data_IF_190857190996
#
_entry.id   IF_190857190996
#
_cell.length_a   1.000
_cell.length_b   1.000
_cell.length_c   1.000
_cell.angle_alpha   90.00
_cell.angle_beta   90.00
_cell.angle_gamma   90.00
#
_symmetry.space_group_name_H-M   'P 1'
#
loop_
_entity.id
_entity.type
_entity.pdbx_description
1 polymer ?
#
# COMPACT_ATOMS: atom_id res chain seq x y z
N UNK A 1 3.90 -17.02 -8.50
CA UNK A 1 3.46 -15.58 -8.85
C UNK A 1 2.75 -14.86 -9.81
N UNK A 2 1.99 -14.44 -9.70
CA UNK A 2 0.99 -13.36 -10.98
C UNK A 2 1.75 -12.00 -11.58
N UNK A 3 1.55 -11.66 -12.54
CA UNK A 3 1.73 -10.61 -12.98
C UNK A 3 0.59 -9.67 -12.30
N UNK A 4 1.06 -8.65 -11.51
CA UNK A 4 0.38 -7.75 -10.87
C UNK A 4 0.92 -6.28 -10.85
N UNK A 5 0.77 -5.28 -10.58
CA UNK A 5 1.08 -4.07 -10.69
C UNK A 5 2.53 -3.69 -9.91
N UNK A 6 2.48 -4.66 -8.99
CA UNK A 6 3.43 -4.57 -8.17
C UNK A 6 4.95 -5.13 -8.73
N UNK A 7 4.82 -6.11 -9.64
CA UNK A 7 6.36 -6.96 -9.93
C UNK A 7 5.80 -6.79 -11.98
N UNK A 8 5.30 -6.23 -12.37
CA UNK A 8 4.93 -5.95 -13.71
C UNK A 8 4.74 -7.53 -14.49
N UNK A 9 5.69 -7.73 -15.44
CA UNK A 9 5.15 -9.27 -16.04
C UNK A 9 6.12 -10.19 -15.26
N UNK A 10 6.51 -10.05 -13.75
CA UNK A 10 6.83 -11.14 -13.17
C UNK A 10 6.01 -11.86 -12.43
N UNK A 11 5.37 -13.13 -12.59
CA UNK A 11 4.15 -13.73 -12.37
C UNK A 11 4.31 -14.76 -12.52
N UNK A 12 3.50 -15.78 -13.77
CA UNK A 12 3.40 -17.19 -13.50
C UNK A 12 5.28 -17.52 -13.91
N UNK A 13 6.21 -17.18 -13.78
CA UNK A 13 7.53 -17.21 -14.80
C UNK A 13 7.36 -17.05 -15.94
N UNK A 14 8.25 -18.19 -16.26
CA UNK A 14 8.38 -18.07 -18.36
C UNK A 14 6.71 -18.43 -18.76
N UNK A 15 6.03 -19.12 -17.71
CA UNK A 15 4.41 -19.48 -18.09
C UNK A 15 3.51 -18.02 -19.10
N UNK A 16 3.97 -17.49 -20.12
CA UNK A 16 3.08 -16.62 -20.94
C UNK A 16 1.81 -17.51 -21.11
N UNK A 17 1.93 -18.60 -21.31
CA UNK A 17 0.82 -19.46 -21.90
C UNK A 17 -0.12 -19.50 -21.18
N UNK A 18 -0.05 -19.77 -19.57
CA UNK A 18 -1.03 -19.73 -18.55
C UNK A 18 -1.72 -18.18 -17.95
N UNK A 19 -0.87 -17.09 -18.32
CA UNK A 19 -1.35 -15.61 -18.93
C UNK A 19 -2.01 -15.61 -19.92
N UNK A 20 -1.84 -16.08 -21.23
CA UNK A 20 -3.00 -15.60 -22.60
C UNK A 20 -4.31 -16.56 -22.22
N UNK A 21 -3.96 -18.01 -21.83
CA UNK A 21 -5.42 -18.61 -21.15
C UNK A 21 -6.13 -17.96 -20.07
N UNK A 22 -5.33 -17.15 -18.79
CA UNK A 22 -6.03 -16.35 -17.99
C UNK A 22 -6.79 -14.97 -19.01
N UNK A 23 -6.62 -14.71 -20.01
CA UNK A 23 -6.82 -13.12 -20.24
C UNK A 23 -8.24 -13.42 -21.75
N UNK A 24 -8.28 -14.71 -21.61
CA UNK A 24 -9.52 -15.41 -22.53
C UNK A 24 -10.54 -15.12 -21.44
N UNK A 25 -10.58 -15.38 -20.22
CA UNK A 25 -11.78 -15.39 -19.31
C UNK A 25 -11.58 -14.18 -18.01
N UNK A 26 -12.44 -13.21 -18.46
CA UNK A 26 -12.14 -11.93 -17.73
C UNK A 26 -12.72 -12.14 -16.06
N UNK A 27 -14.16 -12.88 -16.16
CA UNK A 27 -14.03 -13.57 -14.55
C UNK A 27 -13.63 -14.54 -13.75
N UNK A 28 -12.17 -14.81 -14.32
CA UNK A 28 -11.08 -15.86 -13.35
C UNK A 28 -10.73 -14.46 -12.39
N UNK A 29 -10.71 -15.25 -11.08
CA UNK A 29 -9.73 -14.09 -9.96
C UNK A 29 -8.85 -15.43 -9.74
N UNK A 30 -7.63 -14.92 -10.16
CA UNK A 30 -6.24 -15.48 -9.27
C UNK A 30 -5.99 -14.56 -8.15
N UNK A 31 -5.48 -15.60 -7.07
CA UNK A 31 -5.16 -15.21 -5.80
C UNK A 31 -3.65 -15.34 -5.64
N UNK A 32 -2.99 -15.23 -5.23
CA UNK A 32 -1.05 -15.16 -5.16
C UNK A 32 -0.46 -14.98 -3.84
N UNK A 33 0.37 -15.63 -2.92
CA UNK A 33 1.37 -15.22 -2.22
C UNK A 33 2.52 -14.95 -3.01
N UNK A 34 3.22 -15.04 -1.94
CA UNK A 34 4.70 -14.85 -1.75
C UNK A 34 5.28 -13.07 -1.90
N UNK A 35 4.65 -12.13 -2.73
CA UNK A 35 4.50 -11.17 -2.93
C UNK A 35 5.13 -9.99 -1.39
N UNK A 36 4.44 -10.74 -0.34
CA UNK A 36 4.39 -10.25 1.56
C UNK A 36 3.55 -8.30 0.60
N UNK A 37 3.04 -8.23 -0.09
CA UNK A 37 1.78 -7.13 -0.49
C UNK A 37 1.21 -6.64 0.77
N UNK A 38 1.03 -5.60 1.15
CA UNK A 38 0.42 -5.27 1.89
C UNK A 38 -1.52 -5.16 1.29
N UNK A 39 -2.35 -5.30 2.42
CA UNK A 39 -3.36 -5.22 1.82
C UNK A 39 -4.81 -3.91 1.66
N UNK A 40 -3.62 -2.95 2.35
CA UNK A 40 -3.75 -1.54 2.18
C UNK A 40 -3.40 -0.83 1.06
N UNK A 41 -2.52 -1.70 0.19
CA UNK A 41 -2.02 -1.38 -0.88
C UNK A 41 -2.90 -1.52 -1.95
N UNK A 42 -3.71 -0.28 -2.76
CA UNK A 42 -4.51 -0.44 -3.88
C UNK A 42 -3.81 -1.15 -4.88
N UNK A 43 -2.26 -1.39 -5.10
CA UNK A 43 -1.50 -2.28 -5.98
C UNK A 43 -2.48 -3.91 -5.72
N UNK A 44 -2.21 -4.30 -4.69
CA UNK A 44 -2.89 -5.36 -4.22
C UNK A 44 -4.30 -6.43 -4.82
N UNK A 45 -4.38 -5.46 -5.59
CA UNK A 45 -5.31 -6.18 -6.78
C UNK A 45 -5.30 -5.28 -8.04
N UNK A 46 -5.10 -6.36 -9.31
CA UNK A 46 -4.72 -5.12 -10.08
C UNK A 46 -5.79 -6.61 -11.40
N UNK A 47 -6.61 -5.60 -12.13
CA UNK A 47 -7.16 -6.06 -13.36
C UNK A 47 -7.05 -5.20 -14.84
N UNK A 48 -5.43 -5.36 -14.62
CA UNK A 48 -4.86 -4.56 -16.28
C UNK A 48 -4.73 -5.67 -17.45
N UNK A 49 -4.28 -6.93 -16.73
CA UNK A 49 -4.29 -8.05 -17.59
C UNK A 49 -5.37 -9.00 -18.41
N UNK A 50 -6.36 -8.57 -17.81
CA UNK A 50 -7.63 -8.62 -18.38
C UNK A 50 -8.49 -9.95 -17.74
N UNK A 51 -7.84 -10.32 -16.26
CA UNK A 51 -8.46 -10.71 -15.41
C UNK A 51 -7.68 -10.10 -13.89
N UNK A 52 -8.76 -10.61 -12.79
CA UNK A 52 -8.75 -10.05 -11.52
C UNK A 52 -7.50 -10.88 -10.90
N UNK A 53 -6.30 -10.12 -10.79
CA UNK A 53 -5.44 -10.19 -9.98
C UNK A 53 -5.54 -10.57 -8.73
N UNK A 54 -4.96 -10.95 -7.09
CA UNK A 54 -5.26 -10.74 -6.20
C UNK A 54 -3.70 -11.11 -5.41
N UNK A 55 -3.17 -9.74 -4.34
CA UNK A 55 -2.32 -10.67 -3.58
C UNK A 55 -2.64 -10.35 -2.05
N UNK A 56 -2.59 -12.06 -1.30
CA UNK A 56 -3.50 -12.38 -0.17
C UNK A 56 -2.35 -11.99 0.98
N UNK A 57 -1.41 -11.39 1.06
CA UNK A 57 -0.59 -10.72 1.90
C UNK A 57 -0.19 -11.37 2.58
N UNK A 58 0.30 -11.16 3.96
CA UNK A 58 1.55 -12.26 4.71
C UNK A 58 1.05 -12.59 6.00
N UNK A 59 1.33 -14.04 6.29
CA UNK A 59 0.74 -14.17 7.54
C UNK A 59 2.52 -14.48 8.48
N UNK A 60 2.77 -13.32 9.05
CA UNK A 60 3.69 -13.57 10.14
C UNK A 60 5.58 -13.64 9.52
N UNK A 61 5.24 -12.86 8.24
CA UNK A 61 6.28 -12.40 7.41
C UNK A 61 6.84 -10.87 7.65
N UNK A 62 7.12 -10.39 6.39
CA UNK A 62 7.13 -8.86 6.75
C UNK A 62 6.42 -8.63 5.36
N UNK A 63 5.87 -7.20 5.15
CA UNK A 63 4.97 -6.22 4.03
C UNK A 63 6.59 -6.17 3.17
N UNK A 64 6.57 -6.18 2.16
CA UNK A 64 7.23 -5.62 0.95
C UNK A 64 7.06 -4.10 0.79
N UNK A 65 7.90 -3.35 1.12
CA UNK A 65 7.44 -1.36 0.37
C UNK A 65 8.53 -1.27 -0.10
N UNK A 66 9.27 -1.40 -1.34
CA UNK A 66 10.11 -0.85 -1.81
C UNK A 66 11.38 -0.97 -1.37
N UNK A 67 11.88 -1.73 0.09
CA UNK A 67 12.98 -2.20 0.27
C UNK A 67 14.16 -2.70 -0.38
N UNK A 68 15.07 -1.96 -0.69
CA UNK A 68 16.49 -1.92 -1.80
C UNK A 68 16.03 -1.27 -3.04
N UNK A 69 15.31 -0.49 -3.05
CA UNK A 69 15.19 0.26 -4.22
C UNK A 69 15.94 1.72 -3.81
N UNK A 70 16.35 2.02 -4.97
CA UNK A 70 16.66 3.56 -4.68
C UNK A 70 15.84 4.61 -4.67
N UNK A 71 15.33 5.55 -3.72
CA UNK A 71 14.67 6.89 -4.08
C UNK A 71 15.15 8.13 -4.83
N UNK A 72 14.24 8.44 -5.89
CA UNK A 72 15.26 8.82 -7.20
C UNK A 72 15.33 10.25 -6.87
N UNK A 73 15.36 10.93 -5.72
CA UNK A 73 14.86 12.04 -5.19
C UNK A 73 16.36 12.38 -4.18
N UNK A 74 16.16 11.44 -2.92
CA UNK A 74 17.07 11.56 -2.17
C UNK A 74 18.74 10.97 -2.55
N UNK A 75 18.43 9.83 -3.28
CA UNK A 75 19.60 8.87 -3.83
C UNK A 75 19.43 7.48 -2.47
N UNK A 76 18.53 7.72 -1.78
CA UNK A 76 18.63 6.42 -0.28
C UNK A 76 18.45 5.87 -0.84
N UNK A 77 18.48 4.81 -0.30
CA UNK A 77 18.29 2.95 -0.58
C UNK A 77 16.70 3.09 0.65
N UNK A 78 15.80 2.87 0.45
CA UNK A 78 15.00 2.58 0.84
C UNK A 78 15.47 1.03 1.99
N UNK A 79 15.06 1.24 3.03
CA UNK A 79 14.90 0.05 4.09
C UNK A 79 13.37 -0.57 4.94
N UNK A 80 13.71 -2.05 4.83
CA UNK A 80 12.52 -2.07 5.41
C UNK A 80 11.99 -1.88 6.80
N UNK A 81 10.39 -1.22 7.12
CA UNK A 81 10.33 -0.63 8.42
C UNK A 81 10.76 -1.98 9.36
N UNK A 82 11.03 -1.13 10.86
CA UNK A 82 10.47 -1.98 11.64
C UNK A 82 9.84 -2.37 12.50
N UNK A 83 9.65 -3.42 12.54
CA UNK A 83 8.05 -4.69 12.83
C UNK A 83 7.53 -4.73 12.06
N UNK A 84 8.50 -4.78 10.63
CA UNK A 84 7.37 -5.86 9.56
C UNK A 84 6.93 -7.08 9.49
N UNK A 85 8.23 -7.16 10.05
CA UNK A 85 7.93 -9.25 10.84
C UNK A 85 6.79 -9.38 11.62
N UNK A 86 6.13 -8.98 12.12
CA UNK A 86 4.72 -8.40 12.60
C UNK A 86 3.23 -8.64 12.12
N UNK A 87 3.87 -8.55 10.40
CA UNK A 87 2.74 -8.50 8.98
C UNK A 87 1.54 -9.75 9.27
N UNK A 88 0.77 -9.77 9.43
CA UNK A 88 -0.80 -10.72 9.77
C UNK A 88 -1.61 -10.04 8.92
N UNK A 89 -2.00 -10.48 8.05
CA UNK A 89 -2.94 -10.08 7.33
C UNK A 89 -3.65 -10.93 6.23
N UNK A 90 -5.03 -11.49 5.73
CA UNK A 90 -5.31 -12.34 5.24
C UNK A 90 -6.72 -11.84 4.28
N UNK A 91 -7.39 -12.69 3.77
CA UNK A 91 -8.54 -12.25 2.82
C UNK A 91 -9.84 -13.44 3.29
N UNK A 92 -10.75 -12.68 3.23
CA UNK A 92 -11.97 -13.46 3.03
C UNK A 92 -13.08 -13.18 2.39
N UNK A 93 -13.35 -14.27 1.05
CA UNK A 93 -13.84 -14.29 -0.11
C UNK A 93 -15.20 -14.61 0.08
N UNK A 94 -16.47 -13.80 -0.41
CA UNK A 94 -17.95 -13.75 -0.53
C UNK A 94 -18.22 -14.06 -1.96
N UNK A 95 -18.76 -15.32 -2.71
CA UNK A 95 -19.68 -15.29 -3.96
C UNK A 95 -20.85 -15.65 -3.88
N UNK A 96 -21.12 -14.69 -4.61
CA UNK A 96 -23.07 -13.98 -4.58
C UNK A 96 -23.46 -14.96 -5.65
N UNK A 97 -25.05 -15.15 -6.34
CA UNK A 97 -25.49 -15.97 -6.64
C UNK A 97 -25.48 -15.28 -8.15
N UNK A 98 -25.32 -13.99 -8.16
CA UNK A 98 -25.03 -13.33 -9.04
C UNK A 98 -24.03 -12.94 -9.56
N UNK A 99 -23.42 -13.46 -9.62
CA UNK A 99 -21.66 -13.65 -9.93
C UNK A 99 -20.47 -12.47 -9.14
N UNK A 100 -21.44 -12.00 -8.31
CA UNK A 100 -20.35 -10.40 -7.88
C UNK A 100 -19.76 -11.65 -6.81
N UNK A 101 -18.33 -10.87 -6.60
CA UNK A 101 -17.48 -12.05 -5.42
C UNK A 101 -17.08 -10.50 -4.67
N UNK A 102 -17.56 -10.30 -3.36
CA UNK A 102 -16.60 -9.69 -2.37
C UNK A 102 -15.59 -9.91 -1.95
N UNK A 103 -14.24 -9.07 -1.53
CA UNK A 103 -12.91 -9.54 -1.19
C UNK A 103 -12.91 -8.76 0.17
N UNK A 104 -12.97 -9.03 1.01
CA UNK A 104 -12.87 -8.41 2.92
C UNK A 104 -11.45 -8.79 3.15
N UNK A 105 -11.17 -7.39 3.66
CA UNK A 105 -9.28 -7.79 3.89
C UNK A 105 -9.44 -7.47 5.22
N UNK A 106 -8.42 -8.32 6.16
CA UNK A 106 -8.50 -8.73 7.86
C UNK A 106 -6.77 -8.09 7.84
N UNK A 107 -6.79 -7.81 9.18
CA UNK A 107 -5.74 -7.60 9.65
C UNK A 107 -5.72 -8.07 10.84
N UNK A 108 -4.91 -9.29 10.89
CA UNK A 108 -5.10 -10.22 12.17
C UNK A 108 -4.20 -9.58 13.21
N UNK A 109 -3.02 -9.12 13.08
CA UNK A 109 -2.24 -8.31 14.00
C UNK A 109 -2.78 -7.75 14.73
N UNK A 110 -3.95 -6.32 14.48
CA UNK A 110 -4.54 -5.90 15.10
C UNK A 110 -6.33 -6.06 15.62
N UNK A 111 -6.54 -7.28 14.60
CA UNK A 111 -7.73 -7.74 14.84
C UNK A 111 -8.93 -7.08 14.21
N UNK A 112 -8.74 -6.43 13.33
CA UNK A 112 -9.60 -5.11 12.63
C UNK A 112 -9.43 -5.52 10.83
N UNK A 113 -11.35 -5.31 10.37
CA UNK A 113 -10.83 -4.94 9.08
C UNK A 113 -10.32 -3.95 8.47
N UNK A 114 -9.74 -4.23 6.95
CA UNK A 114 -8.76 -3.03 6.45
C UNK A 114 -10.24 -2.33 5.53
N UNK A 115 -10.57 -1.27 5.97
CA UNK A 115 -11.56 -0.61 4.90
C UNK A 115 -12.91 -1.18 5.03
N UNK A 116 -13.53 -1.59 6.28
CA UNK A 116 -14.45 -2.47 6.53
C UNK A 116 -15.62 -2.09 5.30
N UNK A 117 -16.46 -1.20 4.75
CA UNK A 117 -17.00 -0.18 4.14
C UNK A 117 -16.51 -0.69 2.45
N UNK A 118 -15.67 -0.61 2.15
CA UNK A 118 -14.99 -0.81 1.17
C UNK A 118 -14.39 -1.59 0.54
N UNK A 119 -14.75 -3.12 0.70
CA UNK A 119 -14.11 -4.17 0.37
C UNK A 119 -14.50 -4.05 -1.32
N UNK A 120 -13.05 -5.35 -1.83
CA UNK A 120 -13.05 -5.09 -3.17
C UNK A 120 -13.81 -5.85 -3.96
N UNK A 121 -14.53 -5.47 -4.25
CA UNK A 121 -16.20 -5.69 -5.83
C UNK A 121 -15.86 -6.14 -6.92
N UNK A 122 -15.75 -7.41 -7.41
CA UNK A 122 -15.59 -7.92 -8.93
C UNK A 122 -16.88 -8.63 -8.90
N UNK A 123 -17.66 -8.13 -10.35
CA UNK A 123 -19.22 -8.38 -10.45
C UNK A 123 -18.40 -9.18 -11.31
N UNK A 124 -19.79 -9.67 -12.37
CA UNK A 124 -20.41 -11.19 -12.97
C UNK A 124 -19.27 -10.27 -14.13
N UNK A 125 -19.07 -9.42 -14.31
CA UNK A 125 -18.06 -8.89 -15.71
C UNK A 125 -16.96 -9.24 -15.70
N UNK A 126 -16.13 -9.09 -14.57
CA UNK A 126 -14.89 -9.87 -14.11
C UNK A 126 -14.18 -8.50 -14.19
N UNK A 127 -12.88 -8.98 -14.94
CA UNK A 127 -11.76 -7.74 -15.29
C UNK A 127 -12.12 -6.70 -16.57
N UNK A 128 -13.54 -7.23 -17.02
CA UNK A 128 -14.01 -6.52 -18.15
C UNK A 128 -14.35 -5.01 -17.22
N UNK A 129 -14.73 -4.73 -16.34
CA UNK A 129 -15.11 -3.63 -15.57
C UNK A 129 -13.73 -2.55 -15.41
N UNK A 130 -12.58 -3.42 -15.32
CA UNK A 130 -11.23 -2.76 -15.24
C UNK A 130 -11.33 -1.91 -13.91
N UNK A 131 -12.13 -2.13 -12.86
CA UNK A 131 -12.47 -0.90 -11.63
C UNK A 131 -10.83 -1.01 -11.49
N UNK A 132 -10.62 -1.81 -10.47
CA UNK A 132 -8.75 -2.36 -10.40
C UNK A 132 -7.62 -2.34 -11.18
N UNK A 133 -7.81 -2.16 -12.33
CA UNK A 133 -7.00 -1.15 -13.50
C UNK A 133 -5.66 -0.07 -13.01
N UNK A 134 -4.56 -1.01 -13.49
CA UNK A 134 -3.37 0.79 -13.46
C UNK A 134 -3.74 1.78 -14.05
N UNK A 135 -4.51 1.90 -14.90
CA UNK A 135 -5.57 3.06 -15.34
C UNK A 135 -6.39 3.82 -14.56
N UNK A 136 -6.84 3.35 -13.55
CA UNK A 136 -7.90 3.33 -12.79
C UNK A 136 -8.19 4.74 -12.47
N UNK A 137 -9.08 5.50 -12.03
CA UNK A 137 -8.99 7.30 -11.51
C UNK A 137 -8.33 7.30 -10.67
N UNK A 138 -7.20 8.40 -10.73
CA UNK A 138 -6.80 8.73 -9.13
C UNK A 138 -6.52 10.30 -8.63
N UNK A 139 -6.94 10.40 -8.05
CA UNK A 139 -7.24 11.56 -7.47
C UNK A 139 -6.04 12.44 -6.61
N UNK A 140 -5.46 13.80 -6.24
CA UNK A 140 -4.49 14.18 -5.83
C UNK A 140 -4.43 13.92 -3.81
N UNK A 141 -3.40 13.61 -3.72
CA UNK A 141 -3.33 13.19 -2.46
C UNK A 141 -3.26 14.64 -1.77
N UNK A 142 -3.98 14.72 -0.43
CA UNK A 142 -4.56 16.11 0.21
C UNK A 142 -4.08 16.33 1.69
N UNK A 143 -3.78 17.08 2.11
CA UNK A 143 -3.40 17.19 3.84
C UNK A 143 -4.91 17.35 4.06
N UNK A 144 -5.47 17.37 5.11
CA UNK A 144 -6.50 17.78 6.18
C UNK A 144 -6.18 19.59 5.79
N UNK A 145 -7.58 20.16 5.87
CA UNK A 145 -7.57 22.10 5.99
C UNK A 145 -6.63 22.26 7.26
N UNK A 146 -5.56 23.34 6.94
CA UNK A 146 -4.69 23.59 8.51
C UNK A 146 -3.80 22.60 8.97
N UNK A 147 -3.61 21.57 7.69
CA UNK A 147 -2.30 20.83 8.43
C UNK A 147 -1.07 21.91 8.26
N UNK A 148 0.02 21.30 9.69
CA UNK A 148 1.13 21.35 9.95
C UNK A 148 1.99 20.42 10.19
N UNK A 149 3.63 20.86 9.72
CA UNK A 149 4.54 20.33 10.22
C UNK A 149 4.88 20.71 11.44
N UNK A 150 5.32 19.60 12.54
CA UNK A 150 5.31 20.19 13.57
C UNK A 150 6.83 19.39 14.49
N UNK A 151 7.54 19.49 15.67
CA UNK A 151 8.71 19.02 15.96
C UNK A 151 8.14 18.05 17.36
N UNK A 152 8.40 17.17 17.72
CA UNK A 152 8.81 16.38 18.62
C UNK A 152 10.13 16.33 19.78
N UNK A 153 9.68 17.50 20.20
CA UNK A 153 10.87 18.21 21.02
C UNK A 153 11.68 17.03 21.97
N UNK A 154 10.50 16.59 22.46
CA UNK A 154 11.11 15.16 23.23
C UNK A 154 12.28 13.95 22.66
N UNK A 155 11.87 14.25 21.23
CA UNK A 155 12.90 13.23 20.23
C UNK A 155 13.68 14.00 19.44
N UNK A 156 13.90 15.20 19.75
CA UNK A 156 14.84 15.88 18.53
C UNK A 156 16.00 16.02 19.49
N UNK A 157 17.02 15.89 18.86
CA UNK A 157 18.52 16.20 19.11
C UNK A 157 19.51 17.11 18.88
N UNK A 158 20.17 17.17 19.13
CA UNK A 158 21.28 18.35 18.44
C UNK A 158 21.79 18.03 17.30
N UNK A 159 21.77 16.64 16.94
CA UNK A 159 22.06 16.22 15.39
C UNK A 159 20.79 15.17 15.02
N UNK A 160 19.82 15.72 15.29
CA UNK A 160 17.99 15.00 14.78
C UNK A 160 17.24 15.90 14.62
N UNK A 161 16.08 15.90 14.12
CA UNK A 161 15.14 16.37 14.48
C UNK A 161 14.05 15.43 13.94
N UNK A 162 13.11 15.37 15.27
CA UNK A 162 11.80 14.06 14.66
C UNK A 162 10.41 15.03 14.37
N UNK A 163 9.92 15.08 13.41
CA UNK A 163 8.91 15.49 12.80
C UNK A 163 7.64 14.99 12.62
N UNK A 164 6.47 15.92 13.38
CA UNK A 164 5.43 15.11 12.98
C UNK A 164 4.56 16.10 12.05
N UNK A 165 3.93 15.53 11.42
CA UNK A 165 2.59 15.97 10.81
C UNK A 165 0.92 15.30 10.29
N UNK A 166 0.11 15.59 9.82
CA UNK A 166 -1.48 15.06 10.28
C UNK A 166 -1.12 14.11 9.01
N UNK A 167 -1.83 12.91 8.48
CA UNK A 167 -2.04 11.67 7.47
C UNK A 167 -2.66 12.91 6.01
N UNK A 168 -1.89 12.77 4.97
CA UNK A 168 -2.93 12.71 3.66
C UNK A 168 -3.91 11.66 3.56
N UNK A 169 -4.53 12.48 2.81
CA UNK A 169 -5.88 11.55 1.97
C UNK A 169 -6.09 11.56 0.68
N UNK A 170 -6.69 10.67 -0.26
CA UNK A 170 -6.61 11.12 -1.24
C UNK A 170 -8.01 12.05 -1.26
N UNK A 171 -8.19 12.47 -2.22
CA UNK A 171 -8.75 14.07 -2.29
C UNK A 171 -10.20 13.49 -2.34
N UNK A 172 -11.18 12.47 -2.84
CA UNK A 172 -12.22 11.73 -3.11
C UNK A 172 -12.43 10.85 -1.78
N UNK A 173 -11.65 11.00 -0.86
CA UNK A 173 -11.75 9.78 0.39
C UNK A 173 -11.74 8.47 -0.30
N UNK A 174 -11.51 8.06 -1.16
CA UNK A 174 -11.78 6.60 -1.53
C UNK A 174 -10.46 6.15 -1.05
N UNK A 175 -9.86 5.08 -1.04
CA UNK A 175 -8.76 3.77 -0.69
C UNK A 175 -8.36 3.23 -1.59
N UNK A 176 -9.22 3.46 -2.84
CA UNK A 176 -8.67 3.31 -4.22
C UNK A 176 -7.16 3.33 -4.81
N UNK A 177 -7.19 4.72 -4.09
CA UNK A 177 -6.18 5.53 -4.31
C UNK A 177 -5.20 6.43 -2.84
N UNK A 178 -4.24 5.59 -2.75
CA UNK A 178 -3.26 5.19 -1.52
C UNK A 178 -2.06 6.70 -1.43
N UNK A 179 -1.52 7.05 -0.35
CA UNK A 179 -0.65 7.63 -0.15
C UNK A 179 0.11 6.54 0.17
N UNK A 180 1.52 6.28 -0.70
CA UNK A 180 2.09 5.30 -0.52
C UNK A 180 3.15 6.42 0.42
N UNK A 181 4.03 7.21 -0.02
CA UNK A 181 4.99 7.88 1.26
C UNK A 181 5.26 9.56 1.11
N UNK A 182 5.73 10.09 2.07
CA UNK A 182 5.78 11.53 1.91
C UNK A 182 7.41 11.26 2.06
N UNK A 183 7.46 12.88 0.81
CA UNK A 183 8.63 13.68 0.92
C UNK A 183 8.90 14.84 2.00
N UNK A 184 9.86 14.81 2.69
CA UNK A 184 10.04 15.46 3.90
C UNK A 184 11.56 16.61 3.46
N UNK A 185 10.94 17.62 3.21
CA UNK A 185 12.21 18.52 2.74
C UNK A 185 12.59 19.66 4.18
N UNK A 186 13.55 19.66 4.29
CA UNK A 186 14.19 20.63 5.23
C UNK A 186 15.64 21.74 4.32
N UNK A 187 15.06 22.71 4.41
CA UNK A 187 15.82 24.28 4.06
C UNK A 187 16.41 24.77 5.03
N UNK A 188 17.85 25.06 5.52
CA UNK A 188 18.41 25.93 6.38
C UNK A 188 17.65 27.27 6.44
N UNK A 189 17.47 27.69 7.39
CA UNK A 189 16.67 29.43 7.37
C UNK A 189 18.44 30.35 7.27
N UNK A 190 19.32 30.06 7.54
CA UNK A 190 20.53 30.87 7.04
C UNK A 190 21.21 30.36 5.70
N UNK A 191 20.84 29.88 5.07
CA UNK A 191 20.80 29.47 3.48
C UNK A 191 21.56 28.49 3.94
N UNK A 192 22.02 27.49 2.75
CA UNK A 192 22.65 26.15 2.93
C UNK A 192 21.79 25.04 1.61
N UNK A 193 22.52 23.66 1.68
CA UNK A 193 21.64 22.98 0.76
C UNK A 193 20.52 21.93 1.69
N UNK A 194 19.31 22.34 0.80
CA UNK A 194 18.44 21.87 1.05
C UNK A 194 18.84 20.01 1.17
N UNK A 195 17.85 19.63 2.41
CA UNK A 195 17.47 18.14 2.77
C UNK A 195 16.15 17.16 2.22
N UNK A 196 16.87 16.43 1.67
CA UNK A 196 15.26 15.44 1.23
C UNK A 196 15.58 14.15 2.24
N UNK A 197 13.94 13.83 2.76
CA UNK A 197 13.75 12.80 3.02
C UNK A 197 12.46 11.89 2.69
N UNK A 198 12.45 10.69 2.63
CA UNK A 198 11.19 10.04 2.29
C UNK A 198 10.74 9.23 3.80
N UNK A 199 9.67 9.02 3.94
CA UNK A 199 8.85 8.15 4.53
C UNK A 199 7.48 7.24 4.05
N UNK A 200 7.58 6.26 4.14
CA UNK A 200 6.32 5.74 3.83
C UNK A 200 5.24 5.73 4.60
N UNK A 201 3.90 5.57 4.06
CA UNK A 201 3.29 5.70 5.03
C UNK A 201 2.71 4.69 5.83
N UNK A 202 1.94 4.43 6.77
CA UNK A 202 1.87 3.25 8.58
C UNK A 202 1.29 2.68 8.17
N UNK A 203 0.75 1.91 7.29
CA UNK A 203 0.04 0.76 6.85
C UNK A 203 1.56 -0.05 6.39
N UNK A 204 2.68 0.45 5.88
CA UNK A 204 3.64 -0.63 5.65
C UNK A 204 4.50 -0.91 7.25
N UNK A 205 4.06 -0.38 7.98
CA UNK A 205 4.29 -1.09 9.47
C UNK A 205 3.47 -1.79 10.29
N UNK A 206 4.50 -2.60 10.28
CA UNK A 206 3.05 -3.84 10.77
C UNK A 206 3.45 -4.23 12.57
N UNK A 207 2.84 -2.85 12.56
CA UNK A 207 3.46 -3.05 14.54
C UNK A 207 1.79 -3.36 15.02
N UNK A 208 2.06 -4.35 15.63
CA UNK A 208 0.72 -4.45 16.49
C UNK A 208 0.43 -3.00 17.34
N UNK A 209 -1.10 -3.33 17.22
CA UNK A 209 -1.37 -1.99 17.86
C UNK A 209 -1.22 -0.63 17.50
N UNK A 210 -1.03 -0.34 16.27
CA UNK A 210 -0.67 1.00 15.34
C UNK A 210 -2.20 1.02 14.71
N UNK A 211 -2.98 0.09 14.70
CA UNK A 211 -3.97 0.74 14.20
C UNK A 211 -5.28 1.11 14.69
N UNK A 212 -4.87 1.61 15.74
CA UNK A 212 -5.88 2.54 17.00
C UNK A 212 -5.89 3.48 16.33
N UNK A 213 -7.17 4.66 15.48
CA UNK A 213 -7.40 5.88 15.41
C UNK A 213 -6.72 6.60 15.37
N UNK A 214 -6.15 7.53 15.20
CA UNK A 214 -4.98 8.53 15.61
C UNK A 214 -3.72 8.40 15.84
N UNK A 215 -2.84 7.59 15.92
CA UNK A 215 -1.51 7.18 16.52
C UNK A 215 -1.25 7.13 14.78
N UNK A 216 -0.50 8.61 14.34
CA UNK A 216 0.65 8.76 13.41
C UNK A 216 1.65 7.87 13.94
N UNK A 217 2.11 6.83 13.43
CA UNK A 217 3.73 6.56 14.01
C UNK A 217 5.05 7.67 13.73
N UNK A 218 5.07 7.43 15.08
CA UNK A 218 6.59 8.62 14.98
C UNK A 218 7.39 8.04 14.05
N UNK A 219 7.63 8.01 12.82
CA UNK A 219 9.56 7.67 12.22
C UNK A 219 10.01 8.06 13.09
N UNK A 220 11.42 7.07 13.79
CA UNK A 220 12.44 7.71 14.05
C UNK A 220 13.27 7.65 12.83
N UNK A 221 13.75 8.87 12.63
CA UNK A 221 14.76 9.13 11.98
C UNK A 221 15.89 8.85 12.33
N UNK A 222 16.44 7.76 11.30
CA UNK A 222 17.95 7.11 11.69
C UNK A 222 18.51 8.65 10.90
#
# INVERSE_FOLDING_TARGET
YVTNEWYGEYGAGTDHDLVKLMQQYPQIIQVSGHSHATLEDARSIDQSLGYTSIQDGTIGAYFENESGKVDPITGTAATRPADSELASQGLLVDVYRDGTVKVHRMNFATGTWIYPDEPWTITADGAKANVYGKNRPSTPAMFPDGASVGFDTAKTTGNSAAVTFPAAKPADGTNNNMIHSYRITMTPKNGGETVYKSAFNDYYYAKAGVGAAGAVPTQKSR
#
